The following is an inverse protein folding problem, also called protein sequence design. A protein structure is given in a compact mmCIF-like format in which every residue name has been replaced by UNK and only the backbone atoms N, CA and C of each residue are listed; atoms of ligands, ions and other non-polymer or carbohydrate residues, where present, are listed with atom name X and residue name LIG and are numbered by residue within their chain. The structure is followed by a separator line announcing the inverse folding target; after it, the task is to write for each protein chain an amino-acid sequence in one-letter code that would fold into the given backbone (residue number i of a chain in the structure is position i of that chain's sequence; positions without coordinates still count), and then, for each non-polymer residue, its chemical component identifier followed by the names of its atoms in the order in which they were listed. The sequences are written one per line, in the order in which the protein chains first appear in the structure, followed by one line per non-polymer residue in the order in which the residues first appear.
data_IF_923512063713
#
_entry.id   IF_923512063713
#
_cell.length_a   1.000
_cell.length_b   1.000
_cell.length_c   1.000
_cell.angle_alpha   90.00
_cell.angle_beta   90.00
_cell.angle_gamma   90.00
#
_symmetry.space_group_name_H-M   'P 1'
#
loop_
_entity.id
_entity.type
_entity.pdbx_description
1 polymer ?
#
# COMPACT_ATOMS: atom_id res chain seq x y z
N UNK A 1 21.14 -14.98 4.41
CA UNK A 1 19.87 -14.96 3.56
C UNK A 1 20.34 -15.47 2.41
N UNK A 2 20.28 -17.14 2.24
CA UNK A 2 21.11 -17.61 1.15
C UNK A 2 20.65 -17.35 -0.26
N UNK A 3 19.56 -16.85 -0.53
CA UNK A 3 19.35 -16.29 -1.81
C UNK A 3 20.42 -14.84 -2.13
N UNK A 4 20.41 -13.95 -1.30
CA UNK A 4 21.62 -12.87 -1.26
C UNK A 4 23.01 -13.22 -1.84
N UNK A 5 23.64 -14.82 -1.54
CA UNK A 5 24.82 -14.70 -2.08
C UNK A 5 25.01 -15.64 -3.70
N UNK A 6 23.33 -15.66 -4.05
CA UNK A 6 23.69 -16.25 -5.39
C UNK A 6 23.58 -14.94 -6.16
N UNK A 7 22.54 -13.72 -5.63
CA UNK A 7 22.49 -12.45 -6.57
C UNK A 7 22.47 -11.63 -5.46
N UNK A 8 23.70 -10.67 -5.30
CA UNK A 8 23.99 -9.77 -4.59
C UNK A 8 23.10 -8.56 -4.84
N UNK A 9 22.45 -8.30 -5.87
CA UNK A 9 21.55 -7.41 -6.03
C UNK A 9 19.79 -7.68 -6.25
N UNK A 10 19.74 -8.68 -5.36
CA UNK A 10 18.32 -9.36 -5.66
C UNK A 10 17.51 -8.03 -4.73
N UNK A 11 16.16 -8.13 -4.79
CA UNK A 11 15.55 -7.06 -3.36
C UNK A 11 14.39 -7.94 -3.34
N UNK A 12 14.11 -8.43 -1.85
CA UNK A 12 12.99 -9.00 -1.24
C UNK A 12 12.19 -8.24 -0.28
N UNK A 13 11.29 -8.18 -0.90
CA UNK A 13 9.80 -7.42 -0.59
C UNK A 13 9.04 -8.57 0.22
N UNK A 14 8.66 -7.82 1.71
CA UNK A 14 7.11 -8.89 2.06
C UNK A 14 6.16 -8.02 1.25
N UNK A 15 5.21 -8.76 0.59
CA UNK A 15 3.84 -8.79 0.17
C UNK A 15 3.04 -9.31 1.74
N UNK A 16 1.84 -7.92 1.40
CA UNK A 16 1.02 -8.06 2.67
C UNK A 16 -0.23 -7.90 2.03
N UNK A 17 -1.42 -9.30 1.67
CA UNK A 17 -2.94 -9.04 1.60
C UNK A 17 -2.66 -10.48 0.77
N UNK A 18 -3.10 -10.27 -0.73
CA UNK A 18 -3.60 -11.45 -1.69
C UNK A 18 -5.17 -11.37 -2.00
N UNK A 19 -5.34 -12.13 -3.03
CA UNK A 19 -7.32 -12.52 -2.72
C UNK A 19 -7.62 -13.01 -1.36
N UNK A 20 -8.91 -12.16 -1.26
CA UNK A 20 -9.42 -12.35 0.20
C UNK A 20 -9.16 -12.15 1.30
N UNK A 21 -7.97 -11.46 1.40
CA UNK A 21 -7.11 -11.52 2.98
C UNK A 21 -7.88 -10.16 3.34
N UNK A 22 -8.52 -9.91 4.70
CA UNK A 22 -9.28 -8.90 4.88
C UNK A 22 -8.41 -8.29 6.07
N UNK A 23 -9.00 -7.13 6.61
CA UNK A 23 -8.62 -6.45 7.34
C UNK A 23 -8.08 -4.97 7.07
N UNK A 24 -7.83 -4.56 5.51
CA UNK A 24 -6.99 -3.54 5.07
C UNK A 24 -7.89 -2.15 5.54
N UNK A 25 -9.39 -2.24 4.62
CA UNK A 25 -9.99 -1.17 5.43
C UNK A 25 -9.69 -0.54 6.57
N UNK A 26 -10.19 -1.82 7.70
CA UNK A 26 -9.82 -1.23 9.18
C UNK A 26 -8.62 -0.66 8.96
N UNK A 27 -7.77 -1.35 8.73
CA UNK A 27 -6.56 -0.39 8.42
C UNK A 27 -6.12 0.76 8.83
N UNK A 28 -6.95 1.04 7.79
CA UNK A 28 -6.60 2.62 6.57
C UNK A 28 -7.47 3.58 7.41
N UNK A 29 -8.49 2.51 8.00
CA UNK A 29 -9.72 3.83 8.71
C UNK A 29 -9.48 4.55 9.51
N UNK A 30 -8.49 4.50 10.01
CA UNK A 30 -8.22 6.22 11.13
C UNK A 30 -6.23 6.00 10.99
N UNK A 31 -5.79 7.16 11.31
CA UNK A 31 -4.55 7.29 11.69
C UNK A 31 -3.94 6.25 12.93
N UNK A 32 -4.55 5.87 13.87
CA UNK A 32 -4.54 5.50 15.07
C UNK A 32 -4.56 3.88 14.61
N UNK A 33 -5.14 3.22 13.56
CA UNK A 33 -4.99 1.64 13.31
C UNK A 33 -3.87 1.80 11.78
N UNK A 34 -3.65 2.75 10.80
CA UNK A 34 -3.01 3.18 10.20
C UNK A 34 -1.24 2.75 10.84
N UNK A 35 -1.31 3.10 12.12
CA UNK A 35 -0.11 3.50 12.88
C UNK A 35 0.13 1.94 13.78
N UNK A 36 -0.70 1.59 13.79
CA UNK A 36 -0.48 0.03 14.40
C UNK A 36 0.22 -0.66 13.11
N UNK A 37 -0.74 -0.85 12.51
CA UNK A 37 -0.25 -1.45 11.03
C UNK A 37 0.99 -1.36 10.41
N UNK A 38 1.81 -0.06 10.18
CA UNK A 38 2.52 0.52 9.87
C UNK A 38 3.87 -0.01 10.78
N UNK A 39 3.52 0.04 12.07
CA UNK A 39 4.45 -0.25 13.10
C UNK A 39 5.14 -2.00 13.12
N UNK A 40 3.57 -2.99 12.75
CA UNK A 40 4.05 -4.27 12.42
C UNK A 40 4.76 -4.65 11.23
N UNK A 41 4.39 -3.99 10.48
CA UNK A 41 5.19 -3.70 9.07
C UNK A 41 6.50 -3.70 8.92
N UNK A 42 6.35 -2.70 9.61
CA UNK A 42 8.38 -2.06 10.08
C UNK A 42 8.89 -3.12 10.84
N UNK A 43 8.36 -3.24 11.67
CA UNK A 43 9.07 -4.37 12.73
C UNK A 43 9.47 -5.97 11.55
N UNK A 44 8.70 -6.28 11.12
CA UNK A 44 9.09 -7.43 10.10
C UNK A 44 10.16 -6.98 9.14
N UNK A 45 9.50 -5.94 8.39
CA UNK A 45 10.80 -5.20 7.50
C UNK A 45 12.24 -5.71 8.01
N UNK A 46 12.64 -4.61 9.48
CA UNK A 46 13.71 -4.55 9.82
C UNK A 46 14.15 -5.90 10.70
N UNK A 47 13.16 -6.37 10.90
CA UNK A 47 13.79 -8.01 11.55
C UNK A 47 13.96 -8.90 10.75
N UNK A 48 13.84 -9.16 9.23
CA UNK A 48 14.05 -9.68 8.50
C UNK A 48 15.26 -9.35 7.07
N UNK A 49 15.21 -8.17 7.62
CA UNK A 49 16.38 -7.41 6.34
C UNK A 49 15.73 -7.49 5.15
N UNK A 50 14.44 -6.87 5.13
CA UNK A 50 13.79 -7.02 3.99
C UNK A 50 14.07 -5.42 3.02
N UNK A 51 14.17 -5.21 1.81
CA UNK A 51 14.37 -3.86 1.18
C UNK A 51 13.47 -3.64 1.00
N UNK A 52 11.94 -4.14 1.29
CA UNK A 52 10.59 -3.08 1.54
C UNK A 52 9.32 -3.74 1.57
N UNK A 53 8.29 -3.31 1.65
CA UNK A 53 7.18 -3.88 1.34
C UNK A 53 6.05 -3.77 0.20
N UNK A 54 5.30 -4.56 -0.14
CA UNK A 54 4.61 -4.62 -1.47
C UNK A 54 2.63 -4.78 -0.20
N UNK A 55 1.99 -3.84 -0.74
CA UNK A 55 0.21 -4.04 -0.47
C UNK A 55 -0.52 -4.43 -1.63
N UNK A 56 -1.12 -5.76 -1.51
CA UNK A 56 -1.85 -6.00 -2.26
C UNK A 56 -3.08 -6.23 -1.86
N UNK A 57 -3.67 -5.44 -1.90
CA UNK A 57 -5.11 -5.25 -1.28
C UNK A 57 -6.43 -4.95 -2.54
N UNK A 58 -7.11 -6.13 -2.20
CA UNK A 58 -7.99 -6.41 -3.28
C UNK A 58 -9.62 -6.66 -3.01
N UNK A 59 -9.74 -5.68 -2.90
CA UNK A 59 -9.81 -4.50 -3.40
C UNK A 59 -10.37 -3.10 -2.62
N UNK A 60 -9.27 -1.82 -2.44
CA UNK A 60 -10.31 -0.78 -1.88
C UNK A 60 -11.88 -0.47 -2.33
N UNK A 61 -12.43 -0.19 -1.84
CA UNK A 61 -14.26 0.12 -2.06
C UNK A 61 -14.60 -1.14 -2.44
N UNK A 62 -14.73 -1.66 -3.42
CA UNK A 62 -15.06 -2.89 -4.18
C UNK A 62 -15.16 -3.95 -3.44
N UNK A 63 -14.12 -4.20 -2.44
CA UNK A 63 -14.15 -5.37 -1.46
C UNK A 63 -14.23 -6.58 -2.31
N UNK A 64 -13.62 -7.07 -3.79
CA UNK A 64 -13.51 -8.10 -4.57
C UNK A 64 -15.49 -8.37 -4.45
N UNK A 65 -16.17 -7.12 -5.15
CA UNK A 65 -17.51 -8.04 -4.60
C UNK A 65 -18.53 -8.34 -3.86
N UNK A 66 -17.92 -7.67 -2.34
CA UNK A 66 -18.08 -8.16 -0.99
C UNK A 66 -17.51 -9.33 -0.77
N UNK A 67 -16.52 -9.80 -1.39
CA UNK A 67 -15.68 -10.95 -0.73
C UNK A 67 -14.79 -10.41 0.71
N UNK A 68 -13.99 -9.23 0.65
CA UNK A 68 -14.22 -8.80 2.14
C UNK A 68 -14.38 -6.97 2.28
N UNK A 69 -14.39 -7.17 3.60
CA UNK A 69 -14.73 -5.61 4.08
C UNK A 69 -14.12 -4.39 3.32
N UNK A 70 -14.93 -3.82 2.64
CA UNK A 70 -14.55 -2.44 2.37
C UNK A 70 -16.07 -1.23 2.51
N UNK A 71 -15.61 -0.38 2.43
CA UNK A 71 -16.22 0.97 2.75
C UNK A 71 -16.07 1.81 1.67
N UNK A 72 -16.42 3.20 0.97
CA UNK A 72 -16.48 4.12 0.11
C UNK A 72 -15.28 4.77 0.28
N UNK A 73 -14.87 5.40 1.78
CA UNK A 73 -13.64 5.95 2.07
C UNK A 73 -12.92 5.32 2.02
N UNK A 74 -12.57 3.96 1.77
CA UNK A 74 -11.18 3.39 1.79
C UNK A 74 -10.21 4.32 0.45
N UNK A 75 -10.96 4.84 -0.53
CA UNK A 75 -10.55 5.50 -1.56
C UNK A 75 -9.77 6.81 -1.04
N UNK A 76 -10.02 7.37 -0.02
CA UNK A 76 -9.40 8.27 0.85
C UNK A 76 -8.18 8.27 1.77
N UNK A 77 -8.82 6.79 2.44
CA UNK A 77 -7.65 6.34 3.77
C UNK A 77 -6.72 5.46 3.12
N UNK A 78 -6.61 4.55 1.73
CA UNK A 78 -5.75 3.93 1.07
C UNK A 78 -4.28 5.38 0.65
N UNK A 79 -4.82 5.98 -0.25
CA UNK A 79 -3.51 7.23 -0.18
C UNK A 79 -2.79 7.37 1.36
N UNK A 80 -3.63 7.82 2.37
CA UNK A 80 -3.47 8.18 3.54
C UNK A 80 -2.01 7.53 4.38
N UNK A 81 -2.99 5.67 3.81
CA UNK A 81 -2.24 4.53 4.40
C UNK A 81 -1.00 4.87 3.56
N UNK A 82 -0.68 4.68 2.28
CA UNK A 82 0.20 4.62 1.79
C UNK A 82 1.51 6.10 1.76
N UNK A 83 0.85 7.43 2.44
CA UNK A 83 1.63 7.98 2.49
C UNK A 83 2.41 7.84 3.72
N UNK A 84 1.38 7.38 5.03
CA UNK A 84 2.33 7.31 6.12
C UNK A 84 3.08 6.17 6.24
N UNK A 85 2.97 5.13 5.43
CA UNK A 85 4.07 4.00 5.32
C UNK A 85 5.08 4.51 4.79
N UNK A 86 4.92 5.31 3.90
CA UNK A 86 6.43 6.01 2.95
C UNK A 86 7.10 7.00 4.17
N UNK A 87 6.56 7.56 4.79
CA UNK A 87 7.05 8.14 5.71
C UNK A 87 8.04 7.19 6.96
N UNK A 88 7.37 6.10 7.17
CA UNK A 88 7.68 5.17 8.76
C UNK A 88 8.92 4.40 7.51
N UNK A 89 8.74 3.76 6.55
CA UNK A 89 9.94 3.22 5.89
C UNK A 89 11.10 4.03 5.31
N UNK A 90 11.20 5.18 5.30
CA UNK A 90 12.44 6.19 4.66
C UNK A 90 12.52 6.01 2.92
N UNK A 91 13.31 6.81 2.80
CA UNK A 91 13.55 6.60 1.23
C UNK A 91 14.35 5.19 0.65
N UNK A 92 15.00 4.75 1.53
CA UNK A 92 15.51 3.23 1.25
C UNK A 92 15.04 2.33 0.81
N UNK A 93 14.04 1.94 1.33
CA UNK A 93 13.22 0.95 1.58
C UNK A 93 11.94 0.98 0.34
N UNK A 94 11.70 0.51 -0.54
CA UNK A 94 10.79 0.22 -1.50
C UNK A 94 9.44 0.16 -0.57
N UNK A 95 8.48 0.48 -1.48
CA UNK A 95 7.13 0.18 -1.22
C UNK A 95 5.97 0.54 -2.29
N UNK A 96 5.45 -0.81 -2.43
CA UNK A 96 5.00 -0.64 -4.02
C UNK A 96 3.20 -1.45 -3.69
N UNK A 97 2.37 -1.47 -4.47
CA UNK A 97 1.02 -1.72 -4.30
C UNK A 97 0.83 -3.12 -5.78
N UNK A 98 0.12 -4.17 -5.72
CA UNK A 98 -0.72 -4.75 -6.43
C UNK A 98 -1.97 -3.65 -7.00
N UNK A 99 -2.23 -3.61 -8.27
CA UNK A 99 -3.47 -2.86 -8.39
C UNK A 99 -4.59 -3.84 -9.37
N UNK A 100 -5.86 -3.71 -9.50
CA UNK A 100 -6.59 -4.48 -9.92
C UNK A 100 -6.34 -4.09 -11.43
N UNK A 101 -6.60 -5.16 -12.84
CA UNK A 101 -7.08 -4.99 -13.88
C UNK A 101 -8.02 -3.58 -14.42
N UNK A 102 -9.03 -4.15 -13.65
CA UNK A 102 -10.32 -2.96 -14.13
C UNK A 102 -9.65 -1.54 -14.56
N UNK A 103 -10.36 -1.18 -15.51
CA UNK A 103 -10.21 0.07 -15.47
C UNK A 103 -10.71 1.29 -14.84
N UNK A 104 -11.50 1.11 -13.85
CA UNK A 104 -12.19 1.52 -12.84
C UNK A 104 -11.00 1.34 -11.62
N UNK A 105 -10.44 0.51 -11.12
CA UNK A 105 -9.71 0.02 -9.77
C UNK A 105 -8.54 1.38 -9.88
N UNK A 106 -7.43 1.13 -11.24
CA UNK A 106 -6.51 2.56 -10.87
C UNK A 106 -7.48 3.92 -10.72
N UNK A 107 -8.31 4.20 -11.30
CA UNK A 107 -9.13 5.75 -11.12
C UNK A 107 -9.85 5.95 -9.92
N UNK A 108 -10.38 4.02 -9.76
CA UNK A 108 -10.76 4.42 -7.92
C UNK A 108 -9.81 4.61 -7.01
N UNK A 109 -8.67 4.19 -7.17
CA UNK A 109 -7.65 5.00 -6.15
C UNK A 109 -7.20 6.24 -6.48
N UNK A 110 -7.28 6.57 -7.36
CA UNK A 110 -6.17 8.03 -7.94
C UNK A 110 -7.57 9.15 -8.43
N UNK A 111 -8.70 9.42 -8.81
CA UNK A 111 -9.43 10.11 -9.66
C UNK A 111 -10.03 10.96 -9.29
N UNK A 112 -10.23 10.33 -7.76
CA UNK A 112 -11.78 10.67 -6.95
C UNK A 112 -11.35 11.00 -5.15
N UNK A 113 -10.24 10.46 -5.42
CA UNK A 113 -9.90 11.08 -3.24
C UNK A 113 -8.84 11.53 -2.57
N UNK A 114 -8.64 13.22 -3.63
CA UNK A 114 -7.98 13.66 -3.60
C UNK A 114 -7.98 15.14 -4.00
N UNK A 115 -9.07 15.61 -3.26
CA UNK A 115 -9.70 16.93 -3.34
C UNK A 115 -10.04 17.28 -5.06
N UNK A 116 -10.96 18.41 -5.22
CA UNK A 116 -11.65 18.13 -6.61
C UNK A 116 -11.12 18.54 -7.72
N UNK A 117 -9.63 18.44 -7.40
CA UNK A 117 -8.46 18.73 -8.50
C UNK A 117 -7.12 17.54 -8.38
N UNK A 118 -7.49 16.03 -7.77
CA UNK A 118 -6.23 15.08 -7.66
C UNK A 118 -4.66 15.71 -7.14
N UNK A 119 -5.07 16.95 -6.18
CA UNK A 119 -3.91 16.97 -5.65
C UNK A 119 -2.83 16.31 -4.92
N UNK A 120 -3.78 15.58 -4.13
CA UNK A 120 -2.75 14.39 -3.02
C UNK A 120 -2.77 13.38 -3.86
N UNK A 121 -3.21 12.56 -5.34
CA UNK A 121 -2.67 11.71 -5.24
C UNK A 121 -1.72 12.12 -6.43
N UNK A 122 -1.45 13.34 -7.26
CA UNK A 122 -0.21 13.64 -7.64
C UNK A 122 0.61 13.94 -6.87
N UNK A 123 0.81 14.41 -5.77
CA UNK A 123 1.94 14.27 -4.80
C UNK A 123 2.18 12.98 -3.92
N UNK A 124 0.83 12.40 -4.08
CA UNK A 124 1.39 10.99 -3.32
C UNK A 124 2.05 9.98 -4.61
N UNK A 125 2.00 10.24 -5.95
CA UNK A 125 2.57 9.33 -6.96
C UNK A 125 4.24 10.17 -7.51
N UNK A 126 4.38 11.30 -7.01
CA UNK A 126 5.11 12.18 -7.05
C UNK A 126 6.37 11.79 -5.94
N UNK A 127 5.77 11.54 -4.66
CA UNK A 127 6.38 11.11 -3.97
C UNK A 127 6.97 9.77 -3.55
N UNK A 128 6.11 8.44 -4.28
CA UNK A 128 6.15 7.69 -4.82
C UNK A 128 7.02 7.09 -5.53
N UNK A 129 7.47 7.95 -6.58
CA UNK A 129 8.18 7.87 -7.85
C UNK A 129 7.69 6.84 -8.65
N UNK A 130 6.39 7.55 -8.96
CA UNK A 130 5.94 6.21 -9.89
C UNK A 130 5.65 7.26 -10.78
N UNK A 131 6.51 6.85 -12.25
CA UNK A 131 6.26 7.14 -13.35
C UNK A 131 5.42 6.95 -13.97
N UNK A 132 4.83 8.01 -14.59
CA UNK A 132 3.59 8.24 -15.18
C UNK A 132 3.75 7.56 -16.60
#
# INVERSE_FOLDING_TARGET
MKLRQQNPDLKVLLSVGDWGVHGFSGAAASKEARAVFIKSAQEIVDKYGLDGIDLDWEYPVNGAWGQVDSQPADRDNFPLLLKALRQAMGPQKRVTIAVGANVESPKSCWEYGADDNNQLAKQLADSLDIKR
#
